data_IF_932038673985
#
_entry.id   IF_932038673985
#
_cell.length_a   1.000
_cell.length_b   1.000
_cell.length_c   1.000
_cell.angle_alpha   90.00
_cell.angle_beta   90.00
_cell.angle_gamma   90.00
#
_symmetry.space_group_name_H-M   'P 1'
#
loop_
_entity.id
_entity.type
_entity.pdbx_description
1 polymer ?
#
# COMPACT_ATOMS: atom_id res chain seq x y z
N UNK A 1 12.35 73.89 20.02
CA UNK A 1 12.22 75.37 20.48
C UNK A 1 10.62 74.54 21.87
N UNK A 2 10.75 74.01 22.56
CA UNK A 2 10.00 74.40 23.63
C UNK A 2 9.74 72.83 24.38
N UNK A 3 10.50 72.95 25.10
CA UNK A 3 10.06 71.56 26.29
C UNK A 3 8.87 71.83 27.21
N UNK A 4 8.56 70.64 27.93
CA UNK A 4 8.26 70.40 29.23
C UNK A 4 7.42 68.68 29.65
N UNK A 5 7.62 68.16 30.18
CA UNK A 5 8.40 67.77 31.89
C UNK A 5 6.95 67.64 32.46
N UNK A 6 6.88 65.82 32.70
CA UNK A 6 6.76 66.11 34.19
C UNK A 6 5.30 65.73 34.84
N UNK A 7 4.27 64.64 35.82
CA UNK A 7 4.38 64.10 36.40
C UNK A 7 3.07 62.93 36.50
N UNK A 8 3.01 62.00 36.98
CA UNK A 8 1.90 61.33 37.49
C UNK A 8 1.31 61.77 38.68
N UNK A 9 0.00 60.87 38.55
CA UNK A 9 0.13 60.04 39.59
C UNK A 9 -0.55 58.75 39.34
N UNK A 10 -0.60 57.63 39.91
CA UNK A 10 -1.51 56.39 40.24
C UNK A 10 -2.66 56.86 40.40
N UNK A 11 -3.48 56.12 39.38
CA UNK A 11 -5.17 56.17 40.18
C UNK A 11 -5.67 54.62 38.90
N UNK A 12 -5.08 53.86 39.83
CA UNK A 12 -6.24 52.44 39.22
C UNK A 12 -7.65 52.80 39.39
N UNK A 13 -8.81 52.62 38.52
CA UNK A 13 -10.12 52.52 39.13
C UNK A 13 -10.07 51.05 39.12
N UNK A 14 -10.29 50.36 40.05
CA UNK A 14 -11.10 49.23 40.40
C UNK A 14 -12.37 49.10 39.57
N UNK A 15 -12.80 48.08 38.88
CA UNK A 15 -13.59 48.07 37.91
C UNK A 15 -13.41 46.53 37.06
N UNK A 16 -13.53 45.34 37.88
CA UNK A 16 -13.63 44.25 37.11
C UNK A 16 -15.67 44.66 36.46
N UNK A 17 -15.81 45.18 35.24
CA UNK A 17 -16.62 44.77 34.26
C UNK A 17 -16.29 43.40 33.67
N UNK A 18 -16.53 42.48 34.54
CA UNK A 18 -16.79 40.84 33.69
C UNK A 18 -17.82 41.22 32.38
N UNK A 19 -17.36 41.73 31.56
CA UNK A 19 -17.95 41.72 30.06
C UNK A 19 -17.92 39.87 29.82
N UNK A 20 -19.20 39.59 30.29
CA UNK A 20 -19.62 38.36 30.04
C UNK A 20 -19.49 38.05 28.37
N UNK A 21 -17.67 37.53 27.92
CA UNK A 21 -17.81 37.74 26.17
C UNK A 21 -18.53 35.91 26.27
N UNK A 22 -19.53 36.21 25.46
CA UNK A 22 -20.55 35.21 24.95
C UNK A 22 -19.68 34.37 24.16
N UNK A 23 -20.05 33.04 24.83
CA UNK A 23 -19.29 32.12 23.84
C UNK A 23 -19.23 32.63 21.89
N UNK A 24 -20.09 33.08 21.70
CA UNK A 24 -20.20 33.50 20.13
C UNK A 24 -18.78 34.71 20.16
N UNK A 25 -19.17 35.35 20.83
CA UNK A 25 -17.64 36.49 20.90
C UNK A 25 -16.33 35.93 21.16
N UNK A 26 -16.14 34.21 21.81
CA UNK A 26 -15.18 33.88 21.86
C UNK A 26 -14.86 33.03 20.32
N UNK A 27 -16.14 32.64 20.00
CA UNK A 27 -16.23 31.56 18.76
C UNK A 27 -15.85 32.91 17.62
N UNK A 28 -16.07 34.03 17.33
CA UNK A 28 -16.06 35.48 16.25
C UNK A 28 -14.67 35.98 16.66
N UNK A 29 -13.93 36.05 17.67
CA UNK A 29 -12.73 36.11 17.68
C UNK A 29 -11.46 35.49 16.44
N UNK A 30 -11.13 36.81 15.87
CA UNK A 30 -10.76 37.18 13.99
C UNK A 30 -9.46 36.86 14.64
N UNK A 31 -8.62 36.63 15.99
CA UNK A 31 -7.28 36.69 16.04
C UNK A 31 -7.06 34.94 16.08
N UNK A 32 -7.85 34.12 16.45
CA UNK A 32 -8.12 32.63 16.04
C UNK A 32 -8.11 32.60 14.72
N UNK A 33 -7.62 33.38 13.83
CA UNK A 33 -7.08 32.96 12.23
C UNK A 33 -8.31 32.28 11.21
N UNK A 34 -9.30 31.99 11.67
CA UNK A 34 -10.49 31.75 11.74
C UNK A 34 -11.26 32.52 9.85
N UNK A 35 -10.10 33.25 9.33
CA UNK A 35 -10.41 33.69 8.33
C UNK A 35 -11.00 32.84 7.36
N UNK A 36 -11.75 32.35 7.00
CA UNK A 36 -12.80 31.50 6.21
C UNK A 36 -12.52 32.05 4.82
N UNK A 37 -11.40 32.95 4.59
CA UNK A 37 -11.02 32.89 3.02
C UNK A 37 -10.08 31.79 2.07
N UNK A 38 -10.39 30.50 2.41
CA UNK A 38 -10.27 29.47 1.89
C UNK A 38 -11.25 29.49 0.47
N UNK A 39 -11.22 29.91 -0.76
CA UNK A 39 -11.44 30.09 -2.18
C UNK A 39 -12.80 28.59 -2.05
N UNK A 40 -14.30 28.76 -1.97
CA UNK A 40 -14.76 27.72 -2.10
C UNK A 40 -14.60 26.64 -3.30
N UNK A 41 -14.06 27.10 -4.16
CA UNK A 41 -13.31 25.94 -4.83
C UNK A 41 -12.03 24.83 -3.76
N UNK A 42 -11.16 25.42 -3.45
CA UNK A 42 -10.20 24.86 -2.59
C UNK A 42 -10.68 24.17 -1.79
N UNK A 43 -12.20 24.29 -0.78
CA UNK A 43 -12.72 23.75 -0.45
C UNK A 43 -13.42 22.16 -0.90
N UNK A 44 -13.79 22.34 -1.89
CA UNK A 44 -14.36 21.65 -2.71
C UNK A 44 -13.68 20.52 -3.69
N UNK A 45 -12.48 21.07 -4.01
CA UNK A 45 -11.21 20.42 -4.33
C UNK A 45 -10.62 18.96 -3.46
N UNK A 46 -10.82 19.70 -2.27
CA UNK A 46 -10.26 19.43 -0.79
C UNK A 46 -11.21 18.11 -0.44
N UNK A 47 -12.21 18.54 -0.55
CA UNK A 47 -13.73 17.64 0.39
C UNK A 47 -13.74 16.44 -0.95
N UNK A 48 -13.82 16.13 -2.58
CA UNK A 48 -13.48 15.31 -3.35
C UNK A 48 -12.44 14.60 -3.26
N UNK A 49 -10.69 15.11 -2.78
CA UNK A 49 -9.97 14.52 -2.73
C UNK A 49 -9.89 13.47 -1.55
N UNK A 50 -10.71 14.39 -0.10
CA UNK A 50 -10.91 13.35 1.25
C UNK A 50 -11.74 12.03 0.59
N UNK A 51 -12.70 11.97 -0.19
CA UNK A 51 -13.68 11.27 -0.47
C UNK A 51 -13.23 10.09 -1.08
N UNK A 52 -12.25 10.54 -2.21
CA UNK A 52 -11.28 9.68 -2.85
C UNK A 52 -10.70 8.60 -2.12
N UNK A 53 -9.67 9.60 -0.88
CA UNK A 53 -8.95 9.04 0.06
C UNK A 53 -9.79 7.90 1.01
N UNK A 54 -10.50 8.24 1.70
CA UNK A 54 -11.63 7.31 1.88
C UNK A 54 -12.30 6.31 1.70
N UNK A 55 -12.70 5.78 0.39
CA UNK A 55 -12.65 5.03 -0.31
C UNK A 55 -11.75 4.03 -0.59
N UNK A 56 -10.46 5.26 -0.69
CA UNK A 56 -9.07 4.28 -1.10
C UNK A 56 -8.71 3.00 0.66
N UNK A 57 -9.18 4.10 1.83
CA UNK A 57 -8.20 3.70 3.16
C UNK A 57 -9.61 2.35 3.48
N UNK A 58 -10.37 2.54 2.79
CA UNK A 58 -11.56 1.49 2.93
C UNK A 58 -11.16 0.28 2.02
N UNK A 59 -10.25 -0.25 1.49
CA UNK A 59 -9.71 -0.61 0.67
C UNK A 59 -9.99 -1.12 -0.84
N UNK A 60 -11.64 -0.35 -0.96
CA UNK A 60 -11.59 -0.11 -3.02
C UNK A 60 -10.83 0.66 -3.23
N UNK A 61 -10.00 0.19 -4.12
CA UNK A 61 -9.31 0.89 -5.23
C UNK A 61 -9.71 1.41 -6.16
N UNK A 62 -11.05 0.33 -6.50
CA UNK A 62 -11.57 0.46 -8.22
C UNK A 62 -12.49 1.57 -7.78
N UNK A 63 -12.97 1.78 -7.05
CA UNK A 63 -13.73 2.94 -6.51
C UNK A 63 -13.21 3.86 -6.32
N UNK A 64 -12.17 4.00 -5.98
CA UNK A 64 -11.24 4.96 -5.34
C UNK A 64 -10.81 5.83 -6.69
N UNK A 65 -10.45 4.96 -7.75
CA UNK A 65 -9.94 5.48 -9.21
C UNK A 65 -10.80 6.18 -10.12
N UNK A 66 -12.07 5.12 -9.81
CA UNK A 66 -13.45 5.91 -10.55
C UNK A 66 -13.66 7.15 -9.73
N UNK A 67 -13.58 7.63 -9.10
CA UNK A 67 -14.36 8.98 -8.47
C UNK A 67 -13.25 9.64 -8.50
N UNK A 68 -11.42 9.54 -8.28
CA UNK A 68 -10.17 10.23 -9.08
C UNK A 68 -11.19 10.61 -10.41
N UNK A 69 -11.12 9.72 -11.13
CA UNK A 69 -11.53 10.61 -12.12
C UNK A 69 -12.87 11.06 -13.01
N UNK A 70 -14.16 10.55 -12.08
CA UNK A 70 -15.51 11.44 -12.24
C UNK A 70 -14.82 13.17 -11.58
N UNK A 71 -14.10 13.30 -10.56
CA UNK A 71 -13.27 14.88 -9.78
C UNK A 71 -12.30 15.20 -10.57
N UNK A 72 -12.12 14.74 -12.60
CA UNK A 72 -11.07 15.39 -13.33
C UNK A 72 -9.82 15.37 -12.59
N UNK A 73 -9.42 14.92 -11.36
CA UNK A 73 -8.19 14.87 -10.93
C UNK A 73 -7.20 13.75 -11.91
N UNK A 74 -7.43 12.61 -12.73
CA UNK A 74 -6.49 11.60 -13.75
C UNK A 74 -6.59 12.28 -15.21
N UNK A 75 -6.32 13.74 -14.53
CA UNK A 75 -6.13 14.57 -16.27
C UNK A 75 -4.24 14.34 -15.88
N UNK A 76 -4.06 14.60 -17.68
CA UNK A 76 -2.23 14.57 -17.46
C UNK A 76 -1.38 15.95 -16.82
N UNK A 77 -2.45 16.83 -16.70
CA UNK A 77 -1.53 18.05 -16.04
C UNK A 77 -2.13 17.76 -15.21
N UNK A 78 -3.15 17.48 -13.82
CA UNK A 78 -3.08 17.49 -12.75
C UNK A 78 -2.32 16.30 -11.65
N UNK A 79 -2.00 15.07 -12.96
CA UNK A 79 -1.20 14.07 -12.56
C UNK A 79 0.36 14.84 -12.69
N UNK A 80 0.80 15.77 -13.32
CA UNK A 80 1.81 16.27 -13.63
C UNK A 80 2.37 17.45 -12.24
N UNK A 81 1.41 18.30 -12.04
CA UNK A 81 1.34 19.12 -11.13
C UNK A 81 0.48 19.12 -9.67
N UNK A 82 0.29 17.98 -9.78
CA UNK A 82 -0.11 17.48 -7.80
C UNK A 82 0.77 16.36 -7.57
N UNK A 83 1.43 16.24 -6.77
CA UNK A 83 1.92 15.10 -5.88
C UNK A 83 1.52 14.06 -5.36
N UNK A 84 0.35 14.69 -4.97
CA UNK A 84 -1.11 14.00 -3.65
C UNK A 84 -1.50 13.09 -4.59
N UNK A 85 -2.61 13.58 -5.78
CA UNK A 85 -3.41 13.16 -6.82
C UNK A 85 -2.49 11.87 -7.25
N UNK A 86 -1.05 12.05 -8.07
CA UNK A 86 -0.43 10.99 -8.91
C UNK A 86 -0.02 9.52 -7.75
N UNK A 87 0.33 10.40 -6.17
CA UNK A 87 0.69 9.36 -5.32
C UNK A 87 -0.32 8.35 -5.35
N UNK A 88 -1.84 9.10 -5.14
CA UNK A 88 -2.30 8.13 -4.37
C UNK A 88 -3.34 7.40 -5.70
N UNK A 89 -3.46 7.81 -6.37
CA UNK A 89 -3.10 6.92 -8.03
C UNK A 89 -2.53 6.07 -8.08
N UNK A 90 -1.02 5.80 -8.23
CA UNK A 90 -0.11 4.77 -8.24
C UNK A 90 -0.46 3.85 -6.73
N UNK A 91 -0.64 4.65 -5.69
CA UNK A 91 -1.09 2.97 -5.05
C UNK A 91 -1.91 2.13 -5.28
N UNK A 92 -2.98 3.19 -5.58
CA UNK A 92 -4.74 2.40 -6.22
C UNK A 92 -4.20 1.11 -6.95
N UNK A 93 -3.69 1.92 -8.32
CA UNK A 93 -3.20 1.46 -9.13
C UNK A 93 -2.08 -0.33 -8.80
N UNK A 94 -1.26 -0.07 -7.80
CA UNK A 94 -0.52 -0.90 -7.46
C UNK A 94 -1.35 -1.91 -6.76
N UNK A 95 -2.57 -1.46 -5.98
CA UNK A 95 -3.22 -2.59 -5.29
C UNK A 95 -4.25 -3.44 -5.99
N UNK A 96 -4.14 -2.62 -7.48
CA UNK A 96 -5.33 -3.45 -8.37
C UNK A 96 -4.50 -4.88 -9.21
N UNK A 97 -5.44 -5.70 -8.79
CA UNK A 97 -4.43 -6.44 -9.76
C UNK A 97 -4.64 -7.17 -10.92
N UNK A 98 -5.61 -6.66 -11.77
CA UNK A 98 -5.52 -6.57 -13.38
C UNK A 98 -6.08 -5.33 -13.96
N UNK A 99 -5.89 -4.22 -14.51
CA UNK A 99 -6.55 -3.16 -14.86
C UNK A 99 -7.54 -4.12 -16.03
N UNK A 100 -7.81 -5.29 -16.88
CA UNK A 100 -8.82 -5.78 -17.52
C UNK A 100 -10.49 -5.75 -16.75
N UNK A 101 -10.58 -5.17 -15.34
CA UNK A 101 -11.85 -5.58 -14.87
C UNK A 101 -11.64 -3.66 -14.72
N UNK A 102 -11.28 -2.86 -15.10
CA UNK A 102 -11.44 -1.01 -15.00
C UNK A 102 -12.31 -1.06 -16.00
N UNK A 103 -13.38 -0.05 -16.39
CA UNK A 103 -13.91 0.52 -17.36
C UNK A 103 -12.91 1.14 -18.54
N UNK A 104 -13.62 0.86 -19.88
CA UNK A 104 -12.62 1.28 -21.01
C UNK A 104 -11.68 2.72 -20.42
N UNK A 105 -12.76 3.91 -20.35
CA UNK A 105 -11.94 5.17 -20.08
C UNK A 105 -11.19 5.20 -19.34
N UNK A 106 -11.38 4.47 -17.97
CA UNK A 106 -10.33 3.79 -17.03
C UNK A 106 -8.76 3.34 -17.30
N UNK A 107 -9.26 2.45 -18.38
CA UNK A 107 -8.04 1.85 -18.94
C UNK A 107 -6.53 2.77 -19.51
N UNK A 108 -7.92 3.56 -20.49
CA UNK A 108 -6.96 4.15 -21.32
C UNK A 108 -6.56 5.31 -20.65
N UNK A 109 -7.29 5.97 -19.68
CA UNK A 109 -5.83 6.68 -18.68
C UNK A 109 -5.22 6.19 -17.99
N UNK A 110 -4.91 5.11 -17.58
CA UNK A 110 -3.86 3.99 -17.16
C UNK A 110 -2.99 4.02 -18.03
N UNK A 111 -3.30 3.29 -19.57
CA UNK A 111 -2.78 3.67 -20.32
C UNK A 111 -1.82 4.45 -20.90
N UNK A 112 -2.40 5.32 -20.88
CA UNK A 112 -1.60 6.96 -20.87
C UNK A 112 -0.59 7.51 -19.94
N UNK A 113 -0.98 7.07 -18.57
CA UNK A 113 -0.13 7.43 -17.51
C UNK A 113 0.73 6.15 -17.54
N UNK A 114 0.61 5.39 -17.52
CA UNK A 114 2.04 4.07 -17.27
C UNK A 114 2.21 3.79 -19.04
N UNK A 115 2.94 4.57 -19.74
CA UNK A 115 3.27 4.57 -20.73
C UNK A 115 4.93 3.67 -20.87
N UNK A 116 5.59 4.14 -19.84
CA UNK A 116 6.87 3.61 -19.30
C UNK A 116 8.05 4.51 -19.49
N UNK A 117 7.41 5.85 -19.99
CA UNK A 117 7.65 7.29 -19.84
C UNK A 117 7.94 7.46 -18.15
N UNK A 118 9.26 7.38 -17.83
CA UNK A 118 9.86 8.05 -16.11
C UNK A 118 9.36 9.97 -15.87
N UNK A 119 9.35 10.46 -17.23
CA UNK A 119 9.42 11.54 -16.73
C UNK A 119 8.65 12.09 -15.47
N UNK A 120 7.22 11.58 -15.41
CA UNK A 120 6.17 12.28 -14.66
C UNK A 120 6.63 12.01 -13.11
N UNK A 121 6.94 10.45 -13.10
CA UNK A 121 7.89 10.24 -11.93
C UNK A 121 8.66 10.47 -11.51
N UNK A 122 9.64 10.90 -12.38
CA UNK A 122 10.98 11.50 -11.95
C UNK A 122 10.64 12.87 -11.33
N UNK A 123 10.29 13.52 -12.21
CA UNK A 123 9.41 14.75 -11.53
C UNK A 123 9.31 14.78 -9.50
N UNK A 124 7.86 14.11 -10.19
CA UNK A 124 7.45 13.69 -8.07
C UNK A 124 8.19 12.93 -7.41
N UNK A 125 9.31 12.16 -7.47
CA UNK A 125 10.62 11.67 -7.13
C UNK A 125 11.48 12.77 -6.40
N UNK A 126 11.27 14.58 -6.76
CA UNK A 126 12.16 15.34 -6.40
C UNK A 126 10.91 15.67 -4.79
N UNK A 127 10.09 15.68 -5.00
CA UNK A 127 8.83 16.15 -4.07
C UNK A 127 9.00 15.19 -2.78
N UNK A 128 9.44 13.71 -3.34
CA UNK A 128 8.99 12.40 -2.21
C UNK A 128 10.14 12.51 -1.80
N UNK A 129 9.75 11.75 -0.49
CA UNK A 129 10.92 11.53 0.82
C UNK A 129 11.52 10.53 0.23
N UNK A 130 13.33 10.62 0.47
CA UNK A 130 14.01 9.80 -0.26
C UNK A 130 13.97 7.98 0.27
N UNK A 131 13.42 7.87 1.22
CA UNK A 131 12.95 6.74 1.91
C UNK A 131 11.81 6.12 1.08
N UNK A 132 11.00 6.31 0.27
CA UNK A 132 9.95 6.24 -0.46
C UNK A 132 10.23 6.23 -2.11
N UNK A 133 10.92 6.94 -2.33
CA UNK A 133 11.48 6.81 -3.77
C UNK A 133 11.57 5.37 -4.21
N UNK A 134 12.61 4.77 -3.51
CA UNK A 134 12.48 2.94 -4.29
C UNK A 134 11.20 2.35 -4.25
N UNK A 135 10.35 2.91 -3.30
CA UNK A 135 9.00 1.70 -3.26
C UNK A 135 7.88 2.64 -4.42
N UNK A 136 7.97 3.98 -4.70
CA UNK A 136 7.59 4.74 -5.42
C UNK A 136 8.03 4.26 -7.42
N UNK A 137 9.07 4.17 -7.64
CA UNK A 137 9.55 3.23 -8.59
C UNK A 137 9.08 1.78 -8.78
N UNK A 138 9.02 1.39 -7.48
CA UNK A 138 8.52 -0.09 -7.95
C UNK A 138 7.10 -0.54 -8.36
N UNK A 139 6.29 0.39 -7.71
CA UNK A 139 4.86 0.38 -7.61
C UNK A 139 4.90 1.28 -9.43
N UNK A 140 5.67 1.82 -9.56
CA UNK A 140 5.71 2.55 -10.50
C UNK A 140 5.18 1.09 -11.94
N UNK A 141 6.94 0.90 -12.07
CA UNK A 141 7.13 0.03 -13.15
C UNK A 141 6.26 -1.54 -13.35
N UNK A 142 6.05 -1.84 -11.58
CA UNK A 142 4.37 -2.66 -11.48
C UNK A 142 3.27 -2.38 -12.74
N UNK A 143 3.18 -1.38 -12.17
CA UNK A 143 1.76 -0.70 -13.13
C UNK A 143 1.83 -0.33 -14.47
N UNK A 144 2.91 -0.50 -14.71
CA UNK A 144 3.81 -0.43 -16.27
C UNK A 144 3.15 -1.56 -16.92
N UNK A 145 3.69 -2.83 -16.40
CA UNK A 145 3.40 -4.14 -16.90
C UNK A 145 2.18 -4.49 -16.85
N UNK A 146 0.83 -4.15 -15.69
CA UNK A 146 -0.10 -3.90 -15.89
C UNK A 146 -0.98 -3.63 -16.96
N UNK A 147 -0.39 -2.35 -17.18
CA UNK A 147 -0.65 -1.82 -17.86
C UNK A 147 -0.55 -1.88 -19.94
N UNK A 148 1.13 -2.54 -20.24
CA UNK A 148 1.54 -3.40 -21.34
C UNK A 148 0.32 -4.57 -21.44
N UNK A 149 -0.22 -5.17 -20.21
CA UNK A 149 -0.44 -6.18 -21.17
C UNK A 149 -2.10 -6.48 -20.69
N UNK A 150 -2.65 -5.43 -20.92
CA UNK A 150 -3.83 -4.69 -21.77
C UNK A 150 -3.88 -4.46 -23.02
N UNK A 151 -2.47 -3.61 -23.65
CA UNK A 151 -2.19 -2.96 -24.71
C UNK A 151 -0.96 -3.95 -25.35
N UNK A 152 -1.40 -4.97 -26.03
CA UNK A 152 -0.47 -6.24 -27.06
C UNK A 152 -0.45 -5.54 -28.06
N UNK A 153 -1.02 -4.44 -28.06
CA UNK A 153 -0.57 -3.62 -29.62
C UNK A 153 0.41 -2.72 -29.29
N UNK A 154 1.28 -2.34 -28.72
CA UNK A 154 2.26 -1.15 -27.98
C UNK A 154 3.13 -1.70 -28.71
N UNK A 155 4.15 -0.60 -29.50
CA UNK A 155 5.09 -0.95 -30.27
C UNK A 155 6.04 -1.61 -29.53
N UNK A 156 7.27 -2.03 -30.16
CA UNK A 156 8.32 -3.56 -29.46
C UNK A 156 9.00 -1.93 -28.93
N UNK A 157 9.38 -1.00 -29.41
CA UNK A 157 10.20 0.43 -28.59
C UNK A 157 9.92 0.40 -27.50
N UNK A 158 8.68 0.41 -27.68
CA UNK A 158 8.11 1.31 -26.23
C UNK A 158 9.07 0.29 -24.43
N UNK A 159 9.27 -1.14 -24.96
CA UNK A 159 9.11 -2.13 -24.34
C UNK A 159 10.73 -2.35 -23.89
N UNK A 160 11.06 -1.90 -25.39
CA UNK A 160 12.45 -1.58 -25.00
C UNK A 160 13.51 -0.61 -24.17
N UNK A 161 12.44 0.64 -24.73
CA UNK A 161 12.75 1.70 -23.17
C UNK A 161 12.76 1.57 -21.57
N UNK A 162 11.26 0.98 -21.74
CA UNK A 162 11.38 0.45 -20.23
C UNK A 162 12.09 -0.45 -19.72
N UNK A 163 12.21 -1.17 -20.82
CA UNK A 163 13.75 -2.27 -20.17
C UNK A 163 14.97 -1.42 -20.08
N UNK A 164 15.04 -1.09 -20.79
CA UNK A 164 16.56 0.50 -20.50
C UNK A 164 16.38 1.32 -19.41
N UNK A 165 15.10 1.98 -18.77
CA UNK A 165 15.25 2.64 -17.55
C UNK A 165 14.51 1.54 -16.45
N UNK A 166 13.99 0.97 -16.30
CA UNK A 166 14.00 0.20 -15.56
C UNK A 166 15.41 -0.65 -14.80
N UNK A 167 16.35 -1.07 -16.12
CA UNK A 167 17.65 -1.46 -15.64
C UNK A 167 18.66 0.07 -15.28
N UNK A 168 18.82 1.11 -15.40
CA UNK A 168 18.88 2.11 -14.69
C UNK A 168 18.58 2.37 -13.42
N UNK A 169 17.35 2.20 -13.18
CA UNK A 169 16.71 2.21 -12.05
C UNK A 169 17.83 1.39 -10.85
N UNK A 170 17.59 0.27 -11.48
CA UNK A 170 18.48 -1.06 -10.87
C UNK A 170 19.66 -0.79 -10.54
N UNK A 171 20.05 -0.18 -11.51
CA UNK A 171 21.96 0.07 -10.72
C UNK A 171 21.99 1.48 -9.87
N UNK A 172 20.69 2.44 -9.98
CA UNK A 172 21.34 3.37 -8.97
C UNK A 172 20.84 2.23 -7.69
N UNK A 173 20.25 2.03 -7.31
CA UNK A 173 19.41 1.01 -6.21
C UNK A 173 20.25 -0.17 -5.68
N UNK A 174 21.24 -0.51 -6.59
CA UNK A 174 22.70 -1.19 -6.23
C UNK A 174 23.59 -1.28 -5.75
N UNK A 175 23.82 0.31 -5.35
CA UNK A 175 24.68 1.37 -4.74
C UNK A 175 24.16 2.01 -3.58
N UNK A 176 22.89 1.53 -3.24
CA UNK A 176 22.61 2.24 -1.46
C UNK A 176 21.46 1.28 -1.19
N UNK A 177 22.29 0.42 -0.05
CA UNK A 177 22.50 -0.76 0.61
C UNK A 177 20.80 -0.77 1.23
N UNK A 178 20.71 0.74 1.77
CA UNK A 178 19.28 1.02 2.72
C UNK A 178 18.16 0.20 2.03
N UNK A 179 18.13 0.08 0.49
CA UNK A 179 16.84 -0.11 -0.63
C UNK A 179 16.51 -1.98 -0.50
N UNK A 180 16.83 -2.65 0.61
CA UNK A 180 17.28 -4.22 0.16
C UNK A 180 16.27 -5.22 -0.55
N UNK A 181 14.90 -4.74 0.50
CA UNK A 181 13.58 -5.05 -0.12
C UNK A 181 12.91 -4.72 -1.11
N UNK A 182 12.86 -3.51 -1.65
CA UNK A 182 12.74 -2.68 -3.01
C UNK A 182 13.70 -2.85 -4.06
N UNK A 183 15.12 -3.55 -3.83
CA UNK A 183 16.03 -3.79 -4.77
C UNK A 183 15.28 -5.29 -5.40
N UNK A 184 14.96 -6.28 -4.69
CA UNK A 184 14.26 -7.57 -4.35
C UNK A 184 13.22 -7.17 -5.65
N UNK A 185 12.05 -6.55 -4.79
CA UNK A 185 10.91 -6.04 -5.77
C UNK A 185 11.31 -5.50 -7.21
N UNK A 186 11.75 -4.85 -7.45
CA UNK A 186 12.29 -4.19 -8.65
C UNK A 186 13.11 -5.24 -9.50
N UNK A 187 13.92 -5.89 -9.14
CA UNK A 187 14.55 -7.63 -9.67
C UNK A 187 13.47 -8.68 -10.33
N UNK A 188 12.47 -8.45 -8.69
CA UNK A 188 11.43 -9.08 -9.62
C UNK A 188 10.25 -8.99 -10.41
N UNK A 189 10.06 -7.98 -10.38
CA UNK A 189 9.16 -7.23 -11.63
C UNK A 189 9.98 -7.07 -12.86
N UNK A 190 11.30 -6.42 -13.17
CA UNK A 190 12.29 -6.81 -14.57
C UNK A 190 12.09 -8.14 -14.87
N UNK A 191 12.92 -8.87 -14.43
CA UNK A 191 12.78 -10.39 -14.83
C UNK A 191 11.59 -10.78 -15.12
N UNK A 192 10.79 -10.74 -14.08
CA UNK A 192 9.28 -11.59 -14.41
C UNK A 192 8.34 -10.74 -15.11
N UNK A 193 7.79 -9.65 -14.51
CA UNK A 193 7.41 -8.76 -15.75
C UNK A 193 7.64 -8.09 -16.98
N UNK A 194 8.45 -7.62 -16.43
CA UNK A 194 9.23 -6.98 -18.02
C UNK A 194 9.93 -8.12 -19.06
N UNK A 195 10.51 -8.96 -18.87
CA UNK A 195 11.35 -9.91 -19.52
C UNK A 195 10.57 -10.81 -20.28
N UNK A 196 10.31 -10.92 -19.18
CA UNK A 196 9.09 -12.32 -19.07
C UNK A 196 7.99 -12.39 -19.73
N UNK A 197 6.89 -11.56 -18.83
CA UNK A 197 5.77 -10.97 -19.31
C UNK A 197 5.07 -10.43 -20.62
N UNK A 198 5.98 -9.42 -20.71
CA UNK A 198 5.83 -8.15 -21.45
C UNK A 198 6.44 -8.50 -22.77
N UNK A 199 7.84 -8.67 -22.72
CA UNK A 199 8.84 -8.53 -23.71
C UNK A 199 8.63 -10.14 -24.13
N UNK A 200 7.82 -10.99 -23.80
CA UNK A 200 7.27 -12.57 -23.74
C UNK A 200 8.81 -13.59 -23.97
N UNK A 201 10.13 -13.20 -23.58
CA UNK A 201 10.93 -13.72 -23.34
C UNK A 201 11.06 -14.76 -23.13
N UNK A 202 11.93 -16.30 -23.56
CA UNK A 202 12.15 -17.74 -22.50
C UNK A 202 12.82 -16.81 -21.11
N UNK A 203 11.58 -17.85 -20.46
CA UNK A 203 12.06 -18.20 -19.01
C UNK A 203 13.57 -18.59 -18.89
N UNK A 204 14.56 -18.36 -18.71
CA UNK A 204 16.12 -18.92 -18.58
C UNK A 204 16.61 -17.97 -17.51
N UNK A 205 17.77 -18.47 -16.93
CA UNK A 205 18.91 -18.40 -16.12
C UNK A 205 19.79 -17.21 -17.12
N UNK A 206 19.59 -17.73 -18.31
CA UNK A 206 20.65 -15.95 -19.32
C UNK A 206 19.77 -14.85 -19.16
N UNK A 207 18.67 -14.79 -18.38
CA UNK A 207 18.41 -13.37 -18.52
C UNK A 207 18.77 -12.64 -17.15
N UNK A 208 19.04 -13.49 -15.90
CA UNK A 208 19.29 -13.15 -14.65
C UNK A 208 20.92 -13.12 -14.84
N UNK A 209 21.50 -13.86 -15.70
CA UNK A 209 23.25 -13.42 -16.04
C UNK A 209 23.69 -12.24 -16.96
N UNK A 210 22.41 -11.86 -17.76
CA UNK A 210 22.61 -11.07 -18.56
C UNK A 210 22.57 -9.32 -17.88
N UNK A 211 21.38 -9.33 -16.77
CA UNK A 211 21.08 -8.56 -16.15
C UNK A 211 22.74 -7.88 -14.93
N UNK A 212 22.69 -9.00 -14.79
CA UNK A 212 24.74 -8.74 -13.74
C UNK A 212 25.47 -8.31 -14.50
N UNK A 213 25.35 -9.06 -15.93
CA UNK A 213 26.36 -8.28 -16.85
C UNK A 213 26.27 -7.07 -17.01
N UNK A 214 25.01 -6.62 -16.73
CA UNK A 214 25.10 -4.95 -17.03
C UNK A 214 24.74 -4.43 -15.73
N UNK A 215 24.87 -5.01 -14.65
CA UNK A 215 24.66 -4.26 -13.25
C UNK A 215 25.48 -4.85 -12.12
N UNK A 216 26.93 -4.33 -12.59
CA UNK A 216 28.07 -4.90 -11.54
C UNK A 216 27.55 -4.86 -9.65
N UNK A 217 28.09 -5.73 -8.86
CA UNK A 217 28.09 -6.01 -8.06
C UNK A 217 26.04 -6.30 -7.70
N UNK A 218 25.17 -6.62 -9.33
CA UNK A 218 24.16 -7.02 -8.81
C UNK A 218 24.14 -8.24 -7.96
N UNK A 219 23.97 -9.34 -8.41
CA UNK A 219 24.58 -10.67 -8.02
C UNK A 219 25.69 -10.66 -6.68
N UNK A 220 26.23 -9.83 -6.46
CA UNK A 220 27.08 -10.45 -4.88
C UNK A 220 25.74 -9.24 -3.73
N UNK A 221 25.07 -8.15 -4.42
CA UNK A 221 24.19 -7.98 -3.20
C UNK A 221 23.07 -8.52 -3.66
N UNK A 222 22.15 -9.59 -4.30
CA UNK A 222 21.17 -10.24 -4.17
C UNK A 222 21.66 -11.50 -3.30
N UNK A 223 23.11 -11.82 -3.69
CA UNK A 223 23.06 -13.39 -2.90
C UNK A 223 23.70 -13.02 -1.51
N UNK A 224 24.26 -11.97 -1.06
CA UNK A 224 24.10 -11.54 0.27
C UNK A 224 22.92 -11.17 1.51
N UNK A 225 21.42 -10.65 0.11
CA UNK A 225 20.20 -10.65 0.64
C UNK A 225 19.64 -12.25 1.01
N UNK A 226 19.10 -12.30 2.45
CA UNK A 226 18.10 -13.06 2.58
C UNK A 226 16.66 -13.16 2.33
N UNK A 227 16.38 -14.38 1.10
CA UNK A 227 14.42 -14.50 0.80
C UNK A 227 14.06 -14.73 1.89
N UNK A 228 12.53 -13.74 1.89
CA UNK A 228 11.47 -13.99 2.20
C UNK A 228 10.93 -15.45 3.00
N UNK A 229 11.50 -16.14 1.77
CA UNK A 229 11.29 -17.73 1.77
C UNK A 229 12.25 -18.54 2.77
N UNK A 230 12.38 -18.70 3.47
CA UNK A 230 13.42 -19.51 5.01
C UNK A 230 14.42 -20.24 3.94
N UNK A 231 15.50 -19.69 4.03
CA UNK A 231 17.06 -20.32 4.31
C UNK A 231 17.45 -20.45 3.07
N UNK A 232 16.77 -19.20 1.73
CA UNK A 232 17.57 -18.79 0.72
C UNK A 232 17.74 -17.77 0.75
N UNK A 233 18.90 -17.24 -0.34
CA UNK A 233 19.09 -15.90 -1.01
C UNK A 233 18.12 -15.51 -1.72
N UNK A 234 18.50 -14.18 -1.56
CA UNK A 234 17.18 -13.46 -2.90
C UNK A 234 17.79 -14.02 -4.44
N UNK A 235 19.30 -14.04 -5.04
CA UNK A 235 19.98 -15.02 -5.70
C UNK A 235 18.99 -16.04 -6.35
N UNK A 236 19.59 -17.11 -4.98
CA UNK A 236 18.86 -18.51 -5.12
C UNK A 236 16.99 -18.77 -5.48
N UNK A 237 16.23 -17.98 -4.86
CA UNK A 237 14.92 -17.71 -5.39
C UNK A 237 14.55 -17.33 -6.60
N UNK A 238 15.52 -16.38 -6.94
CA UNK A 238 15.43 -15.96 -8.01
C UNK A 238 15.67 -16.95 -9.63
N UNK A 239 16.84 -17.80 -9.10
CA UNK A 239 16.98 -18.61 -9.94
C UNK A 239 16.33 -20.42 -10.03
N UNK A 240 15.81 -20.71 -8.63
CA UNK A 240 14.68 -21.44 -8.68
C UNK A 240 13.36 -21.27 -9.44
N UNK A 241 13.23 -19.98 -9.35
CA UNK A 241 11.88 -19.66 -9.88
C UNK A 241 12.01 -19.69 -11.36
N UNK A 242 13.36 -19.32 -12.04
CA UNK A 242 13.69 -19.11 -13.64
C UNK A 242 13.73 -20.83 -14.10
N UNK A 243 13.96 -21.31 -12.91
CA UNK A 243 14.47 -22.90 -13.64
C UNK A 243 13.23 -23.86 -13.16
N UNK A 244 12.27 -23.64 -12.45
CA UNK A 244 10.93 -24.16 -12.15
C UNK A 244 10.65 -24.09 -13.48
N UNK A 245 10.15 -25.16 -14.09
CA UNK A 245 9.18 -25.57 -15.12
C UNK A 245 7.76 -25.07 -15.15
N UNK A 246 6.71 -24.18 -15.64
CA UNK A 246 6.05 -23.54 -15.42
C UNK A 246 4.91 -25.04 -15.01
N UNK A 247 4.28 -24.95 -13.63
CA UNK A 247 3.33 -25.22 -13.31
C UNK A 247 1.99 -25.65 -14.33
N UNK A 248 2.26 -26.56 -15.54
CA UNK A 248 0.74 -26.41 -16.15
C UNK A 248 -0.10 -27.04 -15.11
N UNK A 249 -1.10 -25.77 -15.19
CA UNK A 249 -2.48 -26.06 -14.16
C UNK A 249 -2.69 -27.29 -15.10
N UNK A 250 -3.06 -28.67 -14.75
CA UNK A 250 -3.81 -29.23 -15.19
C UNK A 250 -5.36 -28.93 -15.69
N UNK A 251 -5.49 -28.54 -16.74
CA UNK A 251 -7.15 -27.94 -16.67
C UNK A 251 -7.95 -29.33 -16.97
N UNK A 252 -8.83 -29.77 -15.93
CA UNK A 252 -9.41 -31.41 -15.60
C UNK A 252 -10.06 -31.09 -16.91
N UNK A 253 -10.07 -32.51 -17.78
CA UNK A 253 -10.69 -32.44 -18.62
C UNK A 253 -11.77 -32.01 -18.63
N UNK A 254 -12.87 -31.48 -18.93
CA UNK A 254 -14.34 -31.05 -19.12
C UNK A 254 -14.96 -32.78 -19.76
N UNK A 255 -15.53 -32.76 -19.12
CA UNK A 255 -16.19 -34.29 -19.10
C UNK A 255 -17.17 -33.79 -20.46
N UNK A 256 -17.01 -34.40 -21.20
CA UNK A 256 -18.09 -34.73 -22.19
C UNK A 256 -19.08 -35.37 -21.85
N UNK A 257 -20.24 -35.15 -21.16
CA UNK A 257 -21.75 -35.74 -20.96
C UNK A 257 -22.27 -36.66 -22.68
N UNK A 258 -22.10 -38.25 -22.26
CA UNK A 258 -22.71 -39.06 -23.33
C UNK A 258 -23.49 -40.08 -22.47
N UNK A 259 -24.68 -40.14 -22.32
CA UNK A 259 -25.56 -40.88 -21.72
C UNK A 259 -25.60 -42.63 -22.00
N UNK A 260 -25.74 -43.30 -20.60
CA UNK A 260 -26.28 -44.17 -20.76
C UNK A 260 -25.51 -45.54 -21.25
N UNK A 261 -25.45 -46.47 -19.89
CA UNK A 261 -26.19 -47.93 -19.86
C UNK A 261 -25.77 -48.86 -18.99
N UNK A 262 -25.93 -49.12 -17.38
CA UNK A 262 -26.54 -50.16 -16.95
C UNK A 262 -25.21 -51.35 -16.63
N UNK A 263 -24.21 -51.31 -15.64
CA UNK A 263 -24.57 -52.83 -14.78
C UNK A 263 -23.13 -53.20 -13.82
N UNK A 264 -23.48 -52.98 -12.21
CA UNK A 264 -23.31 -53.57 -11.02
C UNK A 264 -21.50 -54.19 -11.08
N UNK A 265 -21.39 -54.16 -9.59
CA UNK A 265 -20.24 -53.99 -8.78
C UNK A 265 -19.16 -55.24 -8.24
N UNK A 266 -18.58 -55.26 -7.24
CA UNK A 266 -17.67 -54.09 -6.23
C UNK A 266 -16.09 -53.99 -6.36
N UNK A 267 -15.43 -53.26 -5.52
CA UNK A 267 -14.86 -52.90 -4.65
C UNK A 267 -14.62 -52.10 -3.85
N UNK A 268 -14.50 -52.31 -2.53
CA UNK A 268 -14.09 -51.18 -1.40
C UNK A 268 -12.68 -50.17 -1.59
N UNK A 269 -12.89 -48.92 -0.76
CA UNK A 269 -12.11 -48.70 0.05
C UNK A 269 -12.03 -47.20 0.26
N UNK A 270 -12.51 -47.04 1.83
CA UNK A 270 -11.83 -46.05 3.09
C UNK A 270 -12.28 -44.88 2.63
N UNK A 271 -13.26 -44.44 3.39
CA UNK A 271 -13.19 -42.95 3.58
C UNK A 271 -12.36 -42.32 4.86
N UNK A 272 -11.09 -41.79 4.26
CA UNK A 272 -10.68 -40.54 4.92
C UNK A 272 -10.86 -39.35 4.60
N UNK A 273 -12.13 -38.55 5.53
CA UNK A 273 -12.01 -37.04 5.24
C UNK A 273 -11.37 -36.34 6.06
N UNK A 274 -10.38 -36.17 5.38
CA UNK A 274 -9.31 -35.03 5.85
C UNK A 274 -9.65 -33.58 5.49
N UNK A 275 -10.66 -33.05 6.47
CA UNK A 275 -11.23 -31.78 6.36
C UNK A 275 -9.66 -30.80 6.17
N UNK A 276 -10.31 -30.25 5.10
CA UNK A 276 -9.27 -29.46 4.72
C UNK A 276 -9.83 -27.85 5.56
N UNK A 277 -8.68 -27.39 7.22
CA UNK A 277 -8.89 -26.48 7.24
C UNK A 277 -8.04 -25.41 6.95
N UNK A 278 -8.90 -24.76 5.97
CA UNK A 278 -8.54 -23.79 5.30
C UNK A 278 -8.21 -22.08 6.26
N UNK A 279 -6.98 -22.16 6.87
CA UNK A 279 -6.09 -21.54 7.87
C UNK A 279 -6.29 -20.19 7.08
N UNK A 280 -7.65 -19.01 7.50
CA UNK A 280 -7.72 -17.66 6.69
C UNK A 280 -5.97 -17.16 6.91
N UNK A 281 -5.41 -16.62 5.69
CA UNK A 281 -4.39 -15.74 5.34
C UNK A 281 -4.28 -14.59 5.83
N UNK A 282 -5.21 -14.09 6.69
CA UNK A 282 -5.17 -12.96 7.31
C UNK A 282 -3.93 -12.58 8.66
N UNK A 283 -4.09 -13.64 9.07
CA UNK A 283 -3.01 -13.83 10.46
C UNK A 283 -1.30 -13.09 9.75
N UNK A 284 -1.01 -13.19 8.55
CA UNK A 284 0.31 -12.88 7.83
C UNK A 284 0.40 -11.59 8.41
N UNK A 285 -0.75 -10.96 7.81
CA UNK A 285 -0.94 -9.32 7.41
C UNK A 285 -0.96 -8.84 8.97
N UNK A 286 -1.22 -9.30 10.12
CA UNK A 286 -1.18 -8.83 11.39
C UNK A 286 0.25 -8.47 12.02
N UNK A 287 1.45 -9.06 11.75
CA UNK A 287 2.59 -8.19 11.82
C UNK A 287 2.82 -6.99 11.16
N UNK A 288 2.49 -6.95 10.12
CA UNK A 288 2.81 -5.99 9.61
C UNK A 288 2.08 -4.08 9.62
N UNK A 289 0.64 -4.80 10.14
CA UNK A 289 -0.06 -3.51 10.71
C UNK A 289 0.36 -3.54 11.63
N UNK A 290 1.04 -4.28 13.38
CA UNK A 290 1.09 -3.66 14.02
C UNK A 290 2.50 -3.59 14.58
N UNK A 291 3.46 -3.55 13.55
CA UNK A 291 4.95 -3.18 13.71
C UNK A 291 4.54 -1.70 13.53
N UNK A 292 3.77 -1.15 12.98
CA UNK A 292 3.85 0.94 12.46
C UNK A 292 2.96 1.28 13.39
N UNK A 293 2.19 0.89 14.15
CA UNK A 293 1.61 1.81 15.36
C UNK A 293 2.61 1.80 16.06
N UNK A 294 2.65 3.29 16.37
CA UNK A 294 2.91 4.02 17.44
C UNK A 294 2.33 4.32 18.21
N UNK A 295 2.24 3.11 19.57
CA UNK A 295 1.38 2.82 20.48
C UNK A 295 1.52 4.30 21.35
N UNK A 296 0.58 5.03 20.94
CA UNK A 296 0.46 6.19 21.52
C UNK A 296 -0.32 5.66 22.91
N UNK A 297 -0.39 6.49 23.94
CA UNK A 297 -1.19 6.29 25.27
C UNK A 297 -2.69 6.29 24.55
N UNK A 298 -3.08 7.26 23.68
CA UNK A 298 -4.24 7.33 23.20
C UNK A 298 -4.95 6.41 22.05
N UNK A 299 -3.87 5.78 21.55
CA UNK A 299 -4.17 4.62 20.28
C UNK A 299 -4.54 3.33 21.05
N UNK A 300 -3.69 3.27 22.40
CA UNK A 300 -3.87 2.15 22.92
C UNK A 300 -5.22 1.82 23.84
N UNK A 301 -5.91 3.06 24.23
CA UNK A 301 -6.99 3.10 24.62
C UNK A 301 -8.26 3.22 23.00
N UNK A 302 -8.13 3.01 22.30
CA UNK A 302 -8.90 3.10 20.76
C UNK A 302 -9.01 2.02 20.46
N UNK A 303 -7.47 0.88 20.62
CA UNK A 303 -7.50 -0.22 19.81
C UNK A 303 -8.57 -1.18 21.70
N UNK A 304 -8.17 -1.03 22.85
CA UNK A 304 -8.71 -1.38 23.68
C UNK A 304 -10.30 -1.51 23.37
N UNK A 305 -11.46 -0.07 23.34
CA UNK A 305 -12.32 0.27 22.86
C UNK A 305 -12.49 -0.51 21.65
N UNK A 306 -12.21 -1.02 20.74
CA UNK A 306 -12.16 -1.65 18.98
C UNK A 306 -12.47 -2.98 19.63
N UNK A 307 -11.49 -3.17 20.81
CA UNK A 307 -11.74 -4.50 20.79
C UNK A 307 -12.57 -5.29 22.25
N UNK A 308 -12.92 -4.29 23.16
CA UNK A 308 -14.26 -4.36 23.61
C UNK A 308 -15.44 -4.27 22.93
N UNK A 309 -15.76 -3.20 22.36
CA UNK A 309 -16.71 -3.44 21.20
C UNK A 309 -17.17 -4.54 20.27
N UNK A 310 -15.77 -5.11 19.85
CA UNK A 310 -16.00 -6.32 18.90
C UNK A 310 -16.12 -7.95 19.95
N UNK A 311 -15.91 -7.55 20.95
CA UNK A 311 -16.32 -8.62 22.46
C UNK A 311 -17.96 -8.40 22.80
N UNK A 312 -18.14 -7.31 22.96
CA UNK A 312 -19.64 -7.10 22.99
C UNK A 312 -20.65 -7.96 21.67
N UNK A 313 -20.13 -7.59 20.55
CA UNK A 313 -20.80 -8.00 18.94
C UNK A 313 -20.89 -9.53 18.93
N UNK A 314 -20.47 -10.26 19.88
CA UNK A 314 -20.36 -11.38 19.26
C UNK A 314 -21.53 -12.45 20.77
N UNK A 315 -22.75 -11.88 20.69
CA UNK A 315 -23.89 -12.29 21.14
C UNK A 315 -23.88 -14.07 21.35
N UNK A 316 -22.95 -14.99 20.63
CA UNK A 316 -23.39 -16.25 20.48
C UNK A 316 -22.03 -16.99 20.88
N UNK A 317 -20.82 -17.06 22.09
CA UNK A 317 -19.91 -17.61 22.00
C UNK A 317 -19.90 -18.73 23.58
N UNK A 318 -21.05 -19.48 23.53
CA UNK A 318 -20.80 -20.50 24.75
C UNK A 318 -20.04 -21.43 24.69
N UNK A 319 -18.92 -21.39 23.64
CA UNK A 319 -18.03 -22.51 23.43
C UNK A 319 -16.38 -21.94 23.50
N UNK A 320 -16.27 -20.45 24.01
CA UNK A 320 -15.06 -19.63 23.36
C UNK A 320 -14.91 -19.46 25.27
N UNK A 321 -14.79 -20.35 26.32
CA UNK A 321 -14.38 -19.68 27.64
C UNK A 321 -12.94 -19.91 27.95
N UNK A 322 -12.35 -21.62 27.33
CA UNK A 322 -11.34 -22.53 27.81
C UNK A 322 -10.64 -21.68 27.17
N UNK A 323 -10.53 -21.28 25.85
CA UNK A 323 -9.46 -20.54 24.79
C UNK A 323 -9.14 -19.18 25.57
N UNK A 324 -10.32 -18.55 26.07
CA UNK A 324 -10.29 -16.99 26.56
C UNK A 324 -9.49 -17.17 28.23
N UNK A 325 -9.88 -18.15 28.74
CA UNK A 325 -8.92 -18.37 30.18
C UNK A 325 -7.54 -18.74 30.28
N UNK A 326 -7.27 -19.55 29.09
CA UNK A 326 -5.80 -19.69 29.20
C UNK A 326 -5.14 -18.53 28.47
N UNK A 327 -5.38 -17.85 27.43
CA UNK A 327 -4.93 -16.86 27.11
C UNK A 327 -5.05 -15.93 27.91
N UNK A 328 -6.01 -15.16 28.70
CA UNK A 328 -5.74 -14.51 30.01
C UNK A 328 -4.69 -14.79 31.22
N UNK A 329 -4.82 -16.33 31.27
CA UNK A 329 -4.21 -16.53 32.41
C UNK A 329 -2.52 -16.46 31.96
N UNK A 330 -2.15 -16.61 30.74
CA UNK A 330 -0.88 -16.38 30.03
C UNK A 330 -0.52 -14.68 29.89
N UNK A 331 -1.49 -13.54 29.68
CA UNK A 331 -1.56 -12.60 29.41
C UNK A 331 -1.17 -12.19 31.21
N UNK A 332 -1.68 -12.67 32.26
CA UNK A 332 -2.18 -11.27 33.48
C UNK A 332 -0.71 -11.13 33.91
N UNK A 333 0.24 -11.77 33.86
CA UNK A 333 0.90 -11.58 34.81
C UNK A 333 2.12 -9.80 33.81
N UNK A 334 1.50 -10.04 32.81
CA UNK A 334 2.36 -8.70 31.86
C UNK A 334 0.69 -7.61 32.24
N UNK A 335 0.11 -8.06 32.06
CA UNK A 335 -0.70 -7.02 32.53
C UNK A 335 -0.70 -6.19 34.13
N UNK A 336 -0.28 -7.44 34.90
CA UNK A 336 0.09 -7.02 36.07
C UNK A 336 1.48 -5.88 36.65
N UNK A 337 2.37 -6.31 35.84
CA UNK A 337 3.21 -5.46 35.77
C UNK A 337 3.17 -3.60 34.78
N UNK A 338 2.43 -4.27 34.13
CA UNK A 338 2.40 -2.84 33.08
C UNK A 338 1.13 -2.17 33.84
N UNK A 339 0.26 -2.50 34.78
CA UNK A 339 -0.68 -2.03 35.91
C UNK A 339 0.45 -1.45 36.77
N UNK A 340 1.68 -1.84 37.43
CA UNK A 340 2.64 -1.81 38.49
C UNK A 340 3.64 -0.62 37.73
N UNK A 341 4.09 -0.87 36.64
CA UNK A 341 4.26 0.38 35.56
C UNK A 341 3.52 1.81 35.89
N UNK A 342 2.08 1.55 35.58
CA UNK A 342 0.82 2.71 35.28
C UNK A 342 0.62 3.55 37.24
N UNK A 343 1.31 2.84 37.98
CA UNK A 343 0.51 3.13 39.47
C UNK A 343 1.74 3.48 40.23
N UNK A 344 2.98 3.60 39.78
CA UNK A 344 4.50 4.11 40.31
C UNK A 344 4.62 5.62 39.28
N UNK A 345 3.41 6.03 38.72
CA UNK A 345 3.62 6.81 38.00
C UNK A 345 2.45 7.73 38.47
#
# INVERSE_FOLDING_TARGET
MSDNEIDGPDILPDGIQSADATLEDLLNDESLGYSSNLNPLENEEQRHFQDCLAVFIRGDCEESIQKMYEYGFLTQASLQTSYKYFNLFLEACYSIRSFQNLGFRLQEVVQQTFTGDCQIVKYHLKEAPKSSQASMWNKYYNCCVKAALINQSRGQEDFINLENDARKVISKLVQEPTYSIELQKLVDTYIFGIQIEVLQKTRSTALYKQLCYHVPNLGSRLSSLRSVHKGKTVEEDILSRLESKPVKIKKQPRQHSKSVTIAKPPLKKTNETKTVQVIPKWRSLWPKFFSKIHLSRQNLLLVLLIFLASLQSIKKLSKIPRFFANFLRKLAPQLKNLLRLLSTI
#
